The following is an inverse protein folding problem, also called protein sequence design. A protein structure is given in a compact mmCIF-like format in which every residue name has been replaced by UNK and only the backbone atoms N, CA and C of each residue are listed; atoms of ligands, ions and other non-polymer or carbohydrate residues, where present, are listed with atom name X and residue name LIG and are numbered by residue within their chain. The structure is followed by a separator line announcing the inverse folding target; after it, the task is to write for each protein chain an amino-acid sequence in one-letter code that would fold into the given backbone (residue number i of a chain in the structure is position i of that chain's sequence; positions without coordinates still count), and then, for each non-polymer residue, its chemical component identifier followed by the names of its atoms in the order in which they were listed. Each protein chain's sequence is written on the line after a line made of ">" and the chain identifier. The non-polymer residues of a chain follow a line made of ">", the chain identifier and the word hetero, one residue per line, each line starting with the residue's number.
data_IF_225636345726
#
_entry.id   IF_225636345726
#
_cell.length_a   1.000
_cell.length_b   1.000
_cell.length_c   1.000
_cell.angle_alpha   90.00
_cell.angle_beta   90.00
_cell.angle_gamma   90.00
#
_symmetry.space_group_name_H-M   'P 1'
#
loop_
_entity.id
_entity.type
_entity.pdbx_description
1 polymer ?
#
# COMPACT_ATOMS: atom_id res chain seq x y z
N UNK A 1 -27.10 -10.22 -10.91
CA UNK A 1 -26.08 -8.90 -10.71
C UNK A 1 -26.36 -8.08 -9.53
N UNK A 2 -25.93 -8.14 -8.44
CA UNK A 2 -26.23 -6.78 -7.23
C UNK A 2 -25.76 -5.97 -7.83
N UNK A 3 -26.44 -4.69 -6.83
CA UNK A 3 -25.94 -2.98 -7.32
C UNK A 3 -24.46 -3.28 -6.05
N UNK A 4 -23.38 -3.04 -6.31
CA UNK A 4 -22.31 -2.41 -5.45
C UNK A 4 -22.61 -1.20 -4.45
N UNK A 5 -22.89 -0.84 -3.47
CA UNK A 5 -23.37 0.17 -2.81
C UNK A 5 -21.86 1.03 -3.16
N UNK A 6 -21.91 2.03 -2.34
CA UNK A 6 -20.68 3.95 -2.33
C UNK A 6 -20.10 2.71 -1.43
N UNK A 7 -20.54 2.72 0.00
CA UNK A 7 -19.44 2.58 0.85
C UNK A 7 -18.98 0.73 0.43
N UNK A 8 -20.00 -0.06 0.18
CA UNK A 8 -18.53 -1.15 -0.11
C UNK A 8 -17.91 -1.01 -1.40
N UNK A 9 -17.78 -0.25 -2.15
CA UNK A 9 -16.75 0.03 -2.64
C UNK A 9 -16.35 0.73 -2.33
N UNK A 10 -16.26 1.88 -1.97
CA UNK A 10 -15.26 2.65 -0.59
C UNK A 10 -14.24 1.62 0.25
N UNK A 11 -14.94 0.66 0.76
CA UNK A 11 -14.12 -0.17 1.89
C UNK A 11 -13.41 -1.23 1.03
N UNK A 12 -13.48 -1.76 0.15
CA UNK A 12 -13.00 -2.50 -1.29
C UNK A 12 -11.98 -2.08 -1.59
N UNK A 13 -12.07 -0.48 -2.09
CA UNK A 13 -11.13 0.27 -2.80
C UNK A 13 -10.44 0.51 -1.65
N UNK A 14 -10.31 1.24 -0.57
CA UNK A 14 -9.34 1.57 0.73
C UNK A 14 -8.44 -0.06 1.31
N UNK A 15 -9.14 -1.43 1.55
CA UNK A 15 -8.99 -2.32 1.81
C UNK A 15 -7.60 -2.38 1.09
N UNK A 16 -7.86 -2.44 -0.44
CA UNK A 16 -6.71 -2.57 -1.13
C UNK A 16 -5.49 -1.45 -1.76
N UNK A 17 -6.04 -0.51 -0.78
CA UNK A 17 -4.49 0.49 -0.56
C UNK A 17 -3.90 0.00 0.99
N UNK A 18 -4.81 0.12 2.12
CA UNK A 18 -4.30 -0.06 2.99
C UNK A 18 -3.25 -1.30 3.05
N UNK A 19 -3.67 -2.49 2.54
CA UNK A 19 -2.81 -3.78 2.59
C UNK A 19 -1.77 -3.66 1.80
N UNK A 20 -1.68 -2.40 0.09
CA UNK A 20 -0.63 -2.49 0.04
C UNK A 20 0.20 -1.53 0.78
N UNK A 21 0.22 -0.47 1.13
CA UNK A 21 0.37 0.57 1.82
C UNK A 21 1.55 -0.40 2.90
N UNK A 22 1.22 -1.47 3.39
CA UNK A 22 1.60 -1.89 4.72
C UNK A 22 2.66 -2.89 4.36
N UNK A 23 2.19 -3.39 2.88
CA UNK A 23 3.54 -4.40 2.52
C UNK A 23 4.44 -3.67 1.31
N UNK A 24 4.40 -2.62 0.99
CA UNK A 24 5.44 -1.61 0.60
C UNK A 24 6.00 -1.47 1.17
N UNK A 25 5.32 -0.73 2.77
CA UNK A 25 6.48 -0.42 3.53
C UNK A 25 7.42 -0.99 4.08
N UNK A 26 6.94 -2.49 4.75
CA UNK A 26 7.87 -3.46 5.23
C UNK A 26 9.12 -3.83 4.10
N UNK A 27 8.92 -3.72 3.00
CA UNK A 27 9.37 -4.21 2.30
C UNK A 27 11.16 -3.44 1.45
N UNK A 28 10.51 -2.17 1.98
CA UNK A 28 11.32 -0.59 2.08
C UNK A 28 11.96 -1.05 3.66
N UNK A 29 11.31 -0.99 4.68
CA UNK A 29 11.83 -1.23 5.85
C UNK A 29 13.07 -1.63 6.06
N UNK A 30 13.18 -3.47 5.64
CA UNK A 30 14.35 -3.88 5.24
C UNK A 30 15.36 -3.65 5.10
N UNK A 31 15.25 -2.76 3.69
CA UNK A 31 16.57 -1.90 3.15
C UNK A 31 17.29 -0.75 3.99
N UNK A 32 15.69 -0.01 4.24
CA UNK A 32 16.10 1.19 5.53
C UNK A 32 17.23 0.85 6.33
N UNK A 33 16.24 -0.60 6.99
CA UNK A 33 16.88 -0.65 8.42
C UNK A 33 18.62 -1.11 8.07
N UNK A 34 18.75 -2.01 6.80
CA UNK A 34 20.53 -2.29 6.75
C UNK A 34 20.94 -0.62 6.82
N UNK A 35 20.54 0.24 6.12
CA UNK A 35 21.14 1.81 5.97
C UNK A 35 21.22 2.89 7.19
N UNK A 36 20.57 2.85 7.84
CA UNK A 36 20.66 3.01 9.38
C UNK A 36 20.79 2.51 10.28
N UNK A 37 21.53 0.95 10.07
CA UNK A 37 22.64 0.63 10.90
C UNK A 37 23.85 0.66 10.25
N UNK A 38 24.07 0.57 8.89
CA UNK A 38 25.48 0.11 8.56
C UNK A 38 26.28 1.58 8.24
N UNK A 39 25.38 2.38 7.59
CA UNK A 39 25.64 4.11 7.06
C UNK A 39 25.02 5.05 7.75
N UNK A 40 23.92 5.24 8.07
CA UNK A 40 23.36 6.48 8.46
C UNK A 40 21.85 6.54 8.89
N UNK A 41 22.00 6.72 10.45
CA UNK A 41 20.89 6.55 11.59
C UNK A 41 20.26 7.74 10.89
N UNK A 42 20.37 8.41 10.65
CA UNK A 42 19.20 9.49 10.10
C UNK A 42 18.45 9.28 8.81
N UNK A 43 18.93 7.87 7.80
CA UNK A 43 18.30 7.68 6.67
C UNK A 43 17.17 7.63 7.03
N UNK A 44 15.98 7.40 7.88
CA UNK A 44 14.90 7.56 7.62
C UNK A 44 14.26 8.46 7.82
N UNK A 45 14.80 9.92 7.97
CA UNK A 45 14.00 11.13 7.67
C UNK A 45 14.05 11.53 6.34
N UNK A 46 14.73 11.06 4.93
CA UNK A 46 14.61 11.35 3.56
C UNK A 46 13.13 10.41 3.28
N UNK A 47 13.33 9.02 4.20
CA UNK A 47 11.98 8.25 4.14
C UNK A 47 10.63 8.46 4.41
N UNK A 48 10.89 9.50 5.83
CA UNK A 48 9.47 9.97 6.24
C UNK A 48 8.85 11.20 5.27
N UNK A 49 10.10 11.96 4.64
CA UNK A 49 10.12 13.11 4.00
C UNK A 49 8.97 12.70 2.62
N UNK A 50 9.76 11.49 2.06
CA UNK A 50 9.23 11.13 0.47
C UNK A 50 7.56 11.09 0.93
N UNK A 51 7.26 10.02 1.96
CA UNK A 51 6.01 9.56 2.31
C UNK A 51 5.03 10.51 3.19
N UNK A 52 5.63 11.69 3.16
CA UNK A 52 5.18 12.84 4.02
C UNK A 52 4.53 12.81 5.69
N UNK A 53 5.10 11.75 5.83
CA UNK A 53 5.44 11.08 7.20
C UNK A 53 5.78 11.93 8.10
N UNK A 54 5.48 12.84 9.24
CA UNK A 54 6.19 13.29 10.45
C UNK A 54 7.15 13.17 10.82
N UNK A 55 7.85 13.82 11.15
CA UNK A 55 8.99 13.37 11.55
C UNK A 55 9.25 13.59 12.89
N UNK A 56 8.22 12.59 14.19
CA UNK A 56 8.23 12.81 15.37
C UNK A 56 8.65 11.80 16.08
N UNK A 57 10.09 11.26 15.77
CA UNK A 57 11.26 10.12 15.97
C UNK A 57 11.91 10.58 16.81
N UNK A 58 12.90 10.48 18.01
CA UNK A 58 13.71 11.05 18.94
C UNK A 58 15.20 10.34 18.13
N UNK A 59 15.22 9.15 17.60
CA UNK A 59 16.34 8.71 16.70
C UNK A 59 15.80 7.35 16.54
N UNK A 60 16.51 6.57 15.52
CA UNK A 60 16.60 5.18 14.65
C UNK A 60 15.99 4.49 15.28
N UNK A 61 15.83 3.66 16.25
CA UNK A 61 15.11 3.27 17.35
C UNK A 61 13.83 3.29 17.54
N UNK A 62 13.61 4.49 18.18
CA UNK A 62 12.42 5.42 18.24
C UNK A 62 11.55 5.27 16.99
N UNK A 63 12.19 5.32 15.87
CA UNK A 63 11.66 5.09 14.65
C UNK A 63 11.08 4.05 14.15
N UNK A 64 12.06 2.86 14.26
CA UNK A 64 11.48 1.45 13.81
C UNK A 64 10.79 0.96 14.79
N UNK A 65 10.58 1.18 16.59
CA UNK A 65 9.46 1.13 17.13
C UNK A 65 8.09 1.55 17.20
N UNK A 66 7.88 2.55 16.97
CA UNK A 66 6.86 3.57 17.19
C UNK A 66 6.39 3.61 15.52
N UNK A 67 6.88 3.67 14.55
CA UNK A 67 6.87 3.53 13.25
C UNK A 67 5.90 2.05 12.91
N UNK A 68 6.66 1.04 13.61
CA UNK A 68 5.86 -0.20 13.31
C UNK A 68 4.17 -0.37 14.34
N UNK A 69 4.80 -0.07 15.68
CA UNK A 69 3.54 -0.62 16.43
C UNK A 69 2.82 0.66 16.91
N UNK A 70 2.91 1.62 17.15
CA UNK A 70 2.12 2.70 17.78
C UNK A 70 0.76 3.05 17.37
N UNK A 71 -0.03 3.05 18.03
CA UNK A 71 -1.42 3.01 17.47
C UNK A 71 -1.73 4.20 17.34
N UNK A 72 -1.54 4.68 17.89
CA UNK A 72 -1.85 6.32 17.85
C UNK A 72 -1.53 7.02 16.85
N UNK A 73 -0.06 6.71 16.31
CA UNK A 73 0.56 7.18 14.63
C UNK A 73 -0.93 6.36 13.90
N UNK A 74 -1.24 7.41 12.95
CA UNK A 74 -2.04 6.87 11.97
C UNK A 74 -1.32 6.23 10.62
N UNK A 75 -0.18 7.10 10.58
CA UNK A 75 0.90 6.59 9.56
C UNK A 75 1.47 5.35 10.04
N UNK A 76 1.59 4.49 11.24
CA UNK A 76 2.36 3.50 11.64
C UNK A 76 1.91 2.35 10.51
N UNK A 77 2.40 1.14 10.36
CA UNK A 77 2.15 -0.17 9.71
C UNK A 77 0.82 -0.62 10.70
N UNK A 78 1.15 -0.82 11.98
CA UNK A 78 -0.18 -1.04 12.89
C UNK A 78 -1.76 -0.40 12.39
N UNK A 79 -1.72 1.05 12.16
CA UNK A 79 -2.80 1.45 12.25
C UNK A 79 -3.20 1.47 11.08
N UNK A 80 -2.36 1.33 9.67
CA UNK A 80 -2.23 0.76 8.18
C UNK A 80 -2.90 -0.39 7.90
N UNK A 81 -2.58 -1.36 8.66
CA UNK A 81 -2.92 -3.05 8.79
C UNK A 81 -4.22 -3.34 9.59
N UNK A 82 -4.73 -2.27 10.91
CA UNK A 82 -5.94 -1.99 11.59
C UNK A 82 -6.78 -1.99 10.55
N UNK A 83 -6.42 -0.83 9.75
CA UNK A 83 -7.91 -0.37 8.94
C UNK A 83 -7.85 -0.88 7.50
N UNK A 84 -7.15 -1.73 6.95
CA UNK A 84 -6.95 -2.59 6.35
C UNK A 84 -8.10 -4.09 6.72
N UNK A 85 -7.94 -4.56 7.96
CA UNK A 85 -8.76 -5.29 9.21
C UNK A 85 -9.99 -5.20 9.24
N UNK A 86 -10.48 -3.63 9.45
CA UNK A 86 -11.41 -3.03 10.31
C UNK A 86 -12.58 -2.86 8.36
N UNK A 87 -12.02 -2.82 7.76
CA UNK A 87 -12.37 -2.76 5.87
C UNK A 87 -12.58 -4.43 5.47
N UNK A 88 -11.72 -4.77 5.78
CA UNK A 88 -11.73 -6.56 5.87
C UNK A 88 -13.10 -7.28 6.48
N UNK A 89 -13.54 -6.72 7.87
CA UNK A 89 -14.21 -7.48 8.79
C UNK A 89 -15.76 -6.89 8.07
N UNK A 90 -15.95 -5.66 7.65
CA UNK A 90 -17.05 -5.21 6.84
C UNK A 90 -17.36 -6.24 5.91
N UNK A 91 -16.43 -6.03 4.92
CA UNK A 91 -16.56 -7.06 3.92
C UNK A 91 -16.84 -8.69 4.02
N UNK A 92 -16.62 -8.93 4.82
CA UNK A 92 -16.18 -10.29 5.12
C UNK A 92 -17.28 -11.95 4.44
N UNK A 93 -18.34 -11.21 3.96
CA UNK A 93 -18.77 -11.58 3.37
C UNK A 93 -18.96 -11.76 1.67
N UNK A 94 -17.90 -10.35 1.20
CA UNK A 94 -17.86 -10.30 0.24
C UNK A 94 -16.66 -11.06 -0.11
N UNK A 95 -15.21 -10.60 0.46
CA UNK A 95 -14.07 -10.61 0.29
C UNK A 95 -13.79 -12.46 1.07
N UNK A 96 -14.50 -13.10 1.36
CA UNK A 96 -14.72 -14.37 2.25
C UNK A 96 -14.07 -14.76 3.88
N UNK A 97 -14.46 -15.48 4.67
CA UNK A 97 -13.55 -15.93 5.54
C UNK A 97 -12.19 -16.30 5.61
N UNK A 98 -11.69 -16.80 4.56
CA UNK A 98 -10.48 -17.36 4.38
C UNK A 98 -8.90 -16.12 3.92
N UNK A 99 -10.00 -15.33 2.99
CA UNK A 99 -9.17 -14.15 2.53
C UNK A 99 -8.96 -13.17 3.86
N UNK A 100 -10.00 -13.00 4.64
CA UNK A 100 -9.79 -12.29 5.82
C UNK A 100 -9.25 -12.91 7.22
N UNK A 101 -8.94 -14.06 7.25
CA UNK A 101 -8.49 -14.88 7.98
C UNK A 101 -6.36 -14.54 7.81
N UNK A 102 -6.39 -13.85 6.50
CA UNK A 102 -4.70 -13.14 5.87
C UNK A 102 -4.75 -12.32 6.84
N UNK A 103 -5.75 -11.56 6.58
CA UNK A 103 -5.59 -9.83 7.24
C UNK A 103 -5.42 -9.83 9.13
N UNK A 104 -6.02 -10.90 9.71
CA UNK A 104 -6.39 -11.74 10.81
C UNK A 104 -5.09 -11.64 11.65
N UNK A 105 -4.15 -12.95 10.71
CA UNK A 105 -3.03 -13.58 11.15
C UNK A 105 -1.93 -12.10 11.05
N UNK A 106 -2.01 -11.58 10.05
CA UNK A 106 -0.91 -10.63 10.04
C UNK A 106 -1.29 -9.22 11.16
N UNK A 107 -2.42 -9.05 11.56
CA UNK A 107 -2.52 -8.55 12.58
C UNK A 107 -2.36 -8.36 14.04
N UNK A 108 -2.23 -10.04 14.23
CA UNK A 108 -1.56 -10.85 15.20
C UNK A 108 -0.27 -11.13 15.47
N UNK A 109 0.30 -11.28 14.03
CA UNK A 109 1.84 -11.00 14.20
C UNK A 109 2.21 -9.80 14.52
N UNK A 110 1.86 -8.55 14.31
CA UNK A 110 1.72 -7.25 14.46
C UNK A 110 1.93 -7.11 16.06
N UNK A 111 0.63 -7.67 16.70
CA UNK A 111 0.60 -7.38 17.96
C UNK A 111 1.55 -8.61 18.81
N UNK A 112 1.91 -9.43 18.49
CA UNK A 112 2.54 -10.29 19.06
C UNK A 112 4.48 -9.80 19.04
N UNK A 113 4.48 -9.00 18.21
CA UNK A 113 5.52 -8.29 17.62
C UNK A 113 5.80 -7.26 18.37
N UNK A 114 4.72 -6.25 18.62
CA UNK A 114 4.96 -4.97 19.64
C UNK A 114 5.11 -5.66 21.35
N UNK A 115 4.74 -6.80 21.50
CA UNK A 115 4.87 -7.51 23.06
C UNK A 115 5.80 -7.73 23.12
N UNK A 116 6.69 -8.16 22.12
CA UNK A 116 8.18 -9.05 22.02
C UNK A 116 9.40 -8.38 22.01
N UNK A 117 9.00 -7.24 21.28
CA UNK A 117 9.97 -6.33 20.88
C UNK A 117 11.13 -7.27 19.53
N UNK A 118 9.83 -7.83 18.52
CA UNK A 118 10.85 -8.51 17.66
C UNK A 118 10.47 -8.07 16.23
N UNK A 119 11.40 -7.04 16.20
CA UNK A 119 10.78 -5.91 14.74
C UNK A 119 11.01 -6.79 13.38
N UNK A 120 12.36 -7.67 12.90
CA UNK A 120 13.07 -7.96 12.04
C UNK A 120 11.68 -9.22 11.44
N UNK A 121 11.38 -10.08 12.13
CA UNK A 121 11.23 -11.00 11.89
C UNK A 121 9.52 -11.19 11.66
N UNK A 122 9.01 -10.02 12.39
CA UNK A 122 7.78 -9.67 12.42
C UNK A 122 7.33 -9.24 10.88
N UNK A 123 8.07 -8.18 10.30
CA UNK A 123 7.65 -7.84 8.74
C UNK A 123 7.98 -8.74 7.61
N UNK A 124 8.61 -9.62 7.76
CA UNK A 124 8.34 -10.86 6.69
C UNK A 124 7.18 -11.82 6.87
N UNK A 125 6.82 -12.20 8.34
CA UNK A 125 5.65 -12.70 8.41
C UNK A 125 3.94 -12.27 7.81
N UNK A 126 4.28 -11.07 7.88
CA UNK A 126 3.09 -10.14 7.77
C UNK A 126 3.26 -10.22 6.67
N UNK A 127 4.34 -9.90 5.86
CA UNK A 127 4.08 -10.04 4.29
C UNK A 127 3.73 -10.88 4.12
N UNK A 128 4.42 -11.81 4.46
CA UNK A 128 3.64 -13.56 3.76
C UNK A 128 2.42 -13.81 3.72
N UNK A 129 1.83 -13.00 5.08
CA UNK A 129 0.22 -13.18 4.95
C UNK A 129 -0.61 -12.44 4.38
N UNK A 130 0.04 -11.32 3.92
CA UNK A 130 -0.38 -10.14 3.08
C UNK A 130 -0.38 -10.97 1.40
N UNK A 131 0.51 -11.56 1.06
CA UNK A 131 0.49 -11.91 -0.27
C UNK A 131 -0.32 -13.35 -0.16
N UNK A 132 -0.59 -14.12 0.96
CA UNK A 132 -1.41 -15.19 0.65
C UNK A 132 -3.02 -14.31 1.02
N UNK A 133 -2.89 -13.36 1.64
CA UNK A 133 -4.07 -12.81 1.18
C UNK A 133 -4.16 -12.10 -0.29
N UNK A 134 -3.73 -11.71 -1.04
CA UNK A 134 -3.80 -11.58 -2.29
C UNK A 134 -4.39 -12.51 -3.04
N UNK A 135 -3.61 -13.57 -3.02
CA UNK A 135 -3.81 -15.01 -3.53
C UNK A 135 -5.51 -15.63 -2.99
N UNK A 136 -5.72 -15.41 -1.89
CA UNK A 136 -6.82 -15.37 -1.28
C UNK A 136 -8.14 -14.94 -2.07
N UNK A 137 -8.04 -13.65 -2.32
CA UNK A 137 -8.87 -12.45 -3.26
C UNK A 137 -9.08 -12.98 -4.63
N UNK A 138 -8.01 -13.58 -5.12
CA UNK A 138 -8.01 -13.84 -6.36
C UNK A 138 -9.24 -15.45 -6.39
N UNK A 139 -8.84 -15.87 -5.46
CA UNK A 139 -9.61 -17.61 -5.67
C UNK A 139 -11.09 -17.28 -5.40
N UNK A 140 -11.30 -16.51 -3.97
CA UNK A 140 -12.49 -17.01 -3.40
C UNK A 140 -13.37 -15.69 -3.79
N UNK A 141 -13.24 -14.46 -4.36
CA UNK A 141 -13.80 -13.36 -4.15
C UNK A 141 -14.63 -13.63 -5.39
N UNK A 142 -16.08 -14.17 -6.05
CA UNK A 142 -16.68 -14.52 -6.58
C UNK A 142 -16.53 -12.96 -7.82
N UNK A 143 -17.50 -11.86 -7.53
CA UNK A 143 -17.27 -10.77 -8.45
C UNK A 143 -16.14 -10.31 -9.07
N UNK A 144 -16.02 -10.29 -10.48
CA UNK A 144 -14.74 -9.66 -11.17
C UNK A 144 -14.66 -8.59 -10.84
N UNK A 145 -15.72 -7.59 -10.77
CA UNK A 145 -15.78 -6.32 -10.08
C UNK A 145 -15.02 -5.86 -9.24
N UNK A 146 -15.91 -6.64 -8.14
CA UNK A 146 -15.31 -6.40 -6.64
C UNK A 146 -14.09 -7.18 -6.61
N UNK A 147 -13.38 -7.82 -6.88
CA UNK A 147 -11.97 -8.20 -7.24
C UNK A 147 -11.23 -6.99 -8.02
N UNK A 148 -11.20 -6.18 -8.87
CA UNK A 148 -10.83 -5.05 -9.78
C UNK A 148 -10.75 -3.96 -8.86
N UNK A 149 -11.92 -3.66 -7.63
CA UNK A 149 -12.10 -2.69 -6.96
C UNK A 149 -10.81 -2.56 -6.22
N UNK A 150 -10.61 -3.81 -5.34
CA UNK A 150 -9.38 -3.83 -4.51
C UNK A 150 -7.88 -3.91 -5.01
N UNK A 151 -8.36 -4.24 -5.99
CA UNK A 151 -6.66 -4.36 -7.27
C UNK A 151 -7.01 -3.14 -7.36
N UNK A 152 -7.47 -2.00 -8.06
CA UNK A 152 -7.08 -0.75 -8.57
C UNK A 152 -6.98 -0.17 -7.23
N UNK A 153 -7.12 -0.32 -5.89
CA UNK A 153 -6.70 0.50 -4.42
C UNK A 153 -5.05 0.05 -4.49
N UNK A 154 -5.27 -1.56 -4.54
CA UNK A 154 -3.35 -1.23 -4.71
C UNK A 154 -2.45 -0.76 -5.67
N UNK A 155 -3.07 -0.67 -6.73
CA UNK A 155 -1.94 -0.27 -7.86
C UNK A 155 -2.09 0.91 -7.89
N UNK A 156 -3.31 1.52 -7.14
CA UNK A 156 -3.01 3.21 -7.17
C UNK A 156 -2.39 3.55 -6.23
N UNK A 157 -2.27 2.90 -4.63
CA UNK A 157 -1.13 2.92 -3.96
C UNK A 157 0.29 2.70 -4.08
N UNK A 158 0.65 1.61 -4.63
CA UNK A 158 1.61 1.15 -5.03
C UNK A 158 2.17 2.09 -5.87
N UNK A 159 1.62 2.81 -6.73
CA UNK A 159 2.02 4.09 -8.09
C UNK A 159 2.40 5.11 -6.91
N UNK A 160 1.87 5.37 -6.43
CA UNK A 160 2.09 6.71 -5.04
C UNK A 160 3.23 6.60 -4.51
N UNK A 161 3.69 5.27 -4.00
CA UNK A 161 4.77 4.73 -3.41
C UNK A 161 6.21 4.81 -4.15
N UNK A 162 5.46 4.11 -5.06
CA UNK A 162 6.29 4.04 -6.31
C UNK A 162 7.55 5.45 -6.81
N UNK A 163 6.55 6.59 -7.25
CA UNK A 163 6.92 7.35 -7.65
C UNK A 163 7.68 8.17 -6.30
N UNK A 164 7.51 8.30 -5.24
CA UNK A 164 7.72 9.39 -3.82
C UNK A 164 9.08 8.18 -3.47
N UNK A 165 9.37 7.23 -3.44
CA UNK A 165 10.56 6.47 -3.24
C UNK A 165 11.18 6.66 -3.77
N UNK A 166 11.63 7.34 -5.83
CA UNK A 166 12.39 7.28 -6.04
C UNK A 166 11.99 5.91 -7.18
N UNK A 167 11.66 4.81 -7.30
CA UNK A 167 11.29 3.62 -8.17
C UNK A 167 11.61 3.97 -9.63
N UNK A 168 12.33 3.28 -10.10
CA UNK A 168 12.50 2.99 -11.78
C UNK A 168 11.12 3.52 -12.40
N UNK A 169 11.19 4.29 -13.74
CA UNK A 169 9.97 4.17 -13.92
C UNK A 169 9.56 2.76 -15.27
N UNK A 170 10.70 2.23 -15.24
CA UNK A 170 10.11 0.73 -16.20
C UNK A 170 9.09 -0.21 -15.05
N UNK A 171 9.41 0.01 -13.65
CA UNK A 171 8.95 -0.47 -12.56
C UNK A 171 7.52 0.18 -12.28
N UNK A 172 7.47 1.25 -12.39
CA UNK A 172 5.85 2.43 -12.81
C UNK A 172 5.07 2.00 -13.74
N UNK A 173 5.94 1.86 -15.08
CA UNK A 173 4.87 1.57 -16.08
C UNK A 173 4.10 0.29 -15.77
N UNK A 174 5.08 -0.95 -15.49
CA UNK A 174 4.09 -2.20 -15.25
C UNK A 174 3.04 -1.80 -14.25
N UNK A 175 3.34 -0.90 -13.19
CA UNK A 175 1.99 -1.11 -12.32
C UNK A 175 1.44 -0.04 -12.89
N UNK A 176 1.55 1.00 -13.90
CA UNK A 176 0.57 2.04 -14.39
C UNK A 176 -0.47 0.74 -15.52
N UNK A 177 0.10 -0.20 -16.26
CA UNK A 177 -0.15 -1.04 -16.84
C UNK A 177 -1.55 -2.39 -16.14
N UNK A 178 -1.29 -2.94 -15.00
CA UNK A 178 -2.11 -2.90 -14.35
C UNK A 178 -3.24 -2.67 -13.79
N UNK A 179 -2.70 -0.95 -13.11
CA UNK A 179 -3.89 -0.14 -12.88
C UNK A 179 -4.64 -0.18 -13.59
N UNK A 180 -4.51 0.55 -15.09
CA UNK A 180 -5.20 1.10 -15.76
C UNK A 180 -6.93 -0.64 -16.08
N UNK A 181 -6.33 -1.71 -16.48
CA UNK A 181 -7.52 -3.11 -16.42
C UNK A 181 -8.11 -3.07 -15.02
N UNK A 182 -7.42 -2.60 -14.01
CA UNK A 182 -8.13 -2.66 -12.74
C UNK A 182 -9.67 -1.61 -12.51
N UNK A 183 -8.58 -0.24 -13.03
CA UNK A 183 -9.70 0.91 -13.00
C UNK A 183 -10.79 0.85 -14.00
N UNK A 184 -11.03 -0.06 -15.13
CA UNK A 184 -12.02 -0.40 -16.33
C UNK A 184 -12.59 -1.32 -15.74
N UNK A 185 -12.38 -2.82 -15.34
CA UNK A 185 -12.70 -3.81 -14.35
C UNK A 185 -13.33 -3.61 -13.23
N UNK A 186 -12.90 -2.17 -12.41
CA UNK A 186 -13.72 -2.08 -11.67
C UNK A 186 -15.24 -1.07 -11.58
N UNK A 187 -14.93 -0.20 -13.08
CA UNK A 187 -16.40 0.57 -13.84
C UNK A 187 -15.73 1.73 -12.37
N UNK A 188 -13.98 2.53 -12.27
CA UNK A 188 -14.25 3.82 -12.08
C UNK A 188 -13.97 4.24 -13.02
N UNK A 189 -14.58 5.70 -12.72
CA UNK A 189 -14.14 6.64 -13.45
C UNK A 189 -12.76 7.41 -13.31
N UNK A 190 -12.46 7.76 -14.38
CA UNK A 190 -10.70 8.33 -14.43
C UNK A 190 -9.99 9.20 -15.30
N UNK A 191 -9.31 10.02 -15.20
CA UNK A 191 -9.09 10.96 -16.19
C UNK A 191 -8.05 10.22 -17.13
N UNK A 192 -8.28 10.19 -18.58
CA UNK A 192 -7.43 9.21 -19.30
C UNK A 192 -6.11 10.47 -20.24
N UNK A 193 -6.79 11.45 -20.22
CA UNK A 193 -5.43 12.21 -20.40
C UNK A 193 -4.30 12.39 -19.55
N UNK A 194 -4.70 12.73 -18.24
CA UNK A 194 -3.48 12.24 -16.74
C UNK A 194 -3.01 10.69 -17.01
N UNK A 195 -3.89 9.97 -17.35
CA UNK A 195 -3.69 8.31 -17.59
C UNK A 195 -2.46 8.15 -18.46
N UNK A 196 -2.70 8.70 -19.77
CA UNK A 196 -1.49 8.39 -20.94
C UNK A 196 -0.36 9.69 -20.82
N UNK A 197 -0.51 10.60 -19.73
CA UNK A 197 0.80 11.61 -19.13
C UNK A 197 1.59 10.65 -18.76
N UNK A 198 0.96 10.29 -17.72
CA UNK A 198 1.82 9.47 -16.64
C UNK A 198 2.31 7.88 -17.74
N UNK A 199 1.90 7.21 -18.64
CA UNK A 199 2.01 6.28 -19.67
C UNK A 199 3.75 6.61 -20.27
N UNK A 200 3.30 7.98 -20.50
CA UNK A 200 4.44 9.07 -21.81
C UNK A 200 5.18 9.04 -20.30
N UNK A 201 5.75 9.40 -19.48
CA UNK A 201 6.40 9.58 -18.57
C UNK A 201 7.64 8.20 -18.47
N UNK A 202 6.83 6.76 -18.08
CA UNK A 202 7.12 5.37 -17.95
C UNK A 202 7.92 5.07 -19.21
N UNK A 203 7.19 5.88 -20.21
CA UNK A 203 8.15 5.48 -21.77
C UNK A 203 9.05 5.99 -22.01
N UNK A 204 9.14 7.34 -21.83
CA UNK A 204 10.50 8.34 -21.98
C UNK A 204 11.27 8.11 -20.84
N UNK A 205 11.54 7.30 -19.69
CA UNK A 205 12.13 6.92 -18.98
C UNK A 205 13.01 8.21 -18.15
N UNK A 206 12.76 9.46 -18.15
CA UNK A 206 13.55 10.53 -17.97
C UNK A 206 13.23 10.96 -16.53
N UNK A 207 14.18 10.95 -15.81
CA UNK A 207 14.13 10.79 -14.30
C UNK A 207 14.41 12.20 -13.63
N UNK A 208 13.83 13.37 -13.68
CA UNK A 208 13.86 14.43 -13.17
C UNK A 208 12.61 14.70 -11.93
N UNK A 209 13.03 15.55 -10.88
CA UNK A 209 12.87 15.70 -9.98
C UNK A 209 11.20 16.04 -10.20
N UNK A 210 10.90 17.16 -11.20
CA UNK A 210 9.72 17.84 -11.76
C UNK A 210 8.94 16.73 -12.48
N UNK A 211 9.25 15.70 -13.42
CA UNK A 211 8.21 14.86 -14.01
C UNK A 211 8.07 13.94 -12.86
N UNK A 212 8.73 13.63 -11.58
CA UNK A 212 8.05 13.20 -10.32
C UNK A 212 6.41 14.06 -9.57
N UNK A 213 7.27 15.37 -9.64
CA UNK A 213 6.37 16.37 -8.91
C UNK A 213 4.70 16.68 -9.64
N UNK A 214 4.85 16.45 -11.17
CA UNK A 214 3.44 16.69 -11.54
C UNK A 214 2.95 15.22 -11.84
N UNK A 215 4.25 13.91 -12.04
CA UNK A 215 3.14 12.75 -11.44
C UNK A 215 2.22 12.07 -10.62
N UNK A 216 2.72 12.80 -9.42
CA UNK A 216 2.43 12.52 -8.46
C UNK A 216 0.89 13.57 -8.18
N UNK A 217 1.01 14.87 -8.50
CA UNK A 217 -0.45 15.55 -8.71
C UNK A 217 -1.37 14.40 -9.78
N UNK A 218 -0.85 14.11 -10.53
CA UNK A 218 -1.64 13.80 -11.99
C UNK A 218 -2.09 12.33 -11.19
N UNK A 219 -1.60 11.69 -10.30
CA UNK A 219 -2.14 10.45 -9.35
C UNK A 219 -3.16 10.81 -8.07
N UNK A 220 -2.86 12.03 -7.54
CA UNK A 220 -3.95 12.09 -6.57
C UNK A 220 -5.21 12.75 -6.94
N UNK A 221 -5.33 13.02 -8.52
CA UNK A 221 -6.55 13.60 -9.34
C UNK A 221 -7.16 12.80 -10.19
N UNK A 222 -6.41 11.44 -10.00
CA UNK A 222 -6.73 10.97 -11.57
C UNK A 222 -8.15 10.12 -11.54
N UNK A 223 -8.77 10.22 -10.28
CA UNK A 223 -10.33 9.41 -10.12
C UNK A 223 -10.75 10.72 -10.48
N UNK A 224 -11.88 10.34 -10.72
CA UNK A 224 -13.13 11.08 -10.74
C UNK A 224 -14.93 11.38 -9.91
#
# INVERSE_FOLDING_TARGET
>A
MGFISIEQSDNLFWLGRYAERVYRTIRSFEALCDVMLDIDEQAYKPFCAALNIPDIYKDSLDFIDSYLYEPQNPDSLYSNLSRAYDNGLVLRNTISSPSLSYLQLAMNCMEEGRRNRANALVGRQVMDYLLAFWGSVDEYVASGQERCLIKAGRYLERLDMQIRLGESWESIGVTLGKLERRLIGAKLLYDTNKFRLLLNFAQLADDDEEVREIALENIRTLLL
#
